data_IF_299649392525
#
_entry.id   IF_299649392525
#
_cell.length_a   1.000
_cell.length_b   1.000
_cell.length_c   1.000
_cell.angle_alpha   90.00
_cell.angle_beta   90.00
_cell.angle_gamma   90.00
#
_symmetry.space_group_name_H-M   'P 1'
#
loop_
_entity.id
_entity.type
_entity.pdbx_description
1 polymer ?
#
# COMPACT_ATOMS: atom_id res chain seq x y z
N UNK A 1 -25.58 -5.21 -19.07
CA UNK A 1 -24.89 -4.91 -19.43
C UNK A 1 -24.11 -4.65 -21.21
N UNK A 2 -23.68 -3.55 -21.15
CA UNK A 2 -22.72 -3.11 -22.47
C UNK A 2 -22.62 -4.10 -23.01
N UNK A 3 -22.81 -4.52 -24.49
CA UNK A 3 -22.10 -5.15 -25.41
C UNK A 3 -20.64 -5.23 -25.47
N UNK A 4 -19.84 -3.72 -24.83
CA UNK A 4 -18.73 -3.99 -25.47
C UNK A 4 -18.58 -1.72 -24.31
N UNK A 5 -17.70 -2.04 -23.67
CA UNK A 5 -16.84 -1.17 -22.46
C UNK A 5 -15.92 -0.49 -23.43
N UNK A 6 -16.13 0.95 -23.43
CA UNK A 6 -14.82 1.58 -23.11
C UNK A 6 -13.28 1.43 -22.91
N UNK A 7 -13.68 1.51 -21.28
CA UNK A 7 -12.96 0.87 -20.30
C UNK A 7 -12.85 0.08 -19.04
N UNK A 8 -12.73 -0.70 -19.00
CA UNK A 8 -12.21 -2.25 -17.79
C UNK A 8 -11.42 -1.98 -16.86
N UNK A 9 -11.59 -1.28 -15.63
CA UNK A 9 -10.72 -1.83 -14.37
C UNK A 9 -10.80 -2.82 -13.87
N UNK A 10 -9.83 -3.35 -13.45
CA UNK A 10 -9.56 -4.62 -12.90
C UNK A 10 -9.11 -4.36 -11.19
N UNK A 11 -9.55 -4.70 -10.18
CA UNK A 11 -9.93 -4.85 -9.05
C UNK A 11 -10.09 -3.56 -8.02
N UNK A 12 -10.94 -3.60 -7.21
CA UNK A 12 -11.39 -2.75 -6.50
C UNK A 12 -10.73 -2.06 -5.15
N UNK A 13 -9.45 -2.67 -5.16
CA UNK A 13 -8.47 -1.60 -3.99
C UNK A 13 -8.42 0.19 -4.55
N UNK A 14 -7.97 0.94 -3.67
CA UNK A 14 -7.59 2.39 -3.48
C UNK A 14 -7.20 2.47 -4.93
N UNK A 15 -6.36 1.93 -5.60
CA UNK A 15 -5.71 2.55 -6.59
C UNK A 15 -6.50 2.38 -8.07
N UNK A 16 -7.57 1.69 -8.14
CA UNK A 16 -8.29 0.32 -8.78
C UNK A 16 -9.86 2.24 -9.16
N UNK A 17 -10.45 2.30 -7.81
CA UNK A 17 -10.94 3.03 -7.91
C UNK A 17 -11.07 4.40 -7.88
N UNK A 18 -9.35 5.14 -7.75
CA UNK A 18 -8.94 6.43 -7.85
C UNK A 18 -8.47 6.78 -9.41
N UNK A 19 -8.50 5.62 -9.92
CA UNK A 19 -8.04 5.30 -11.48
C UNK A 19 -9.69 5.23 -12.08
N UNK A 20 -10.48 4.78 -12.11
CA UNK A 20 -11.86 4.55 -12.21
C UNK A 20 -12.64 5.90 -12.11
N UNK A 21 -12.67 6.44 -10.97
CA UNK A 21 -13.34 7.93 -10.82
C UNK A 21 -12.72 8.94 -11.47
N UNK A 22 -11.29 9.03 -11.54
CA UNK A 22 -10.64 9.95 -12.39
C UNK A 22 -10.86 10.00 -14.13
N UNK A 23 -10.78 8.44 -14.41
CA UNK A 23 -10.81 8.43 -16.03
C UNK A 23 -12.38 8.58 -16.11
N UNK A 24 -13.12 8.74 -15.66
CA UNK A 24 -14.32 9.01 -15.37
C UNK A 24 -14.80 10.79 -15.48
N UNK A 25 -14.18 10.57 -14.70
CA UNK A 25 -14.31 12.65 -14.65
C UNK A 25 -13.15 13.04 -16.11
N UNK A 26 -12.34 12.55 -16.50
CA UNK A 26 -11.85 13.09 -17.63
C UNK A 26 -12.88 12.38 -18.97
N UNK A 27 -13.29 11.89 -18.87
CA UNK A 27 -14.39 11.07 -19.99
C UNK A 27 -15.57 10.74 -19.81
N UNK A 28 -16.57 11.69 -19.29
CA UNK A 28 -17.77 11.59 -19.03
C UNK A 28 -18.80 10.98 -19.43
N UNK A 29 -18.65 10.85 -21.34
CA UNK A 29 -19.19 10.13 -22.20
C UNK A 29 -18.54 8.77 -22.43
N UNK A 30 -17.57 8.23 -21.53
CA UNK A 30 -17.45 6.63 -21.98
C UNK A 30 -18.29 5.81 -20.96
N UNK A 31 -18.13 4.55 -21.36
CA UNK A 31 -18.69 3.57 -20.56
C UNK A 31 -17.61 3.25 -19.83
N UNK A 32 -17.40 3.07 -18.59
CA UNK A 32 -15.95 2.76 -17.64
C UNK A 32 -16.83 1.43 -16.38
N UNK A 33 -16.33 0.22 -16.15
CA UNK A 33 -16.81 -0.56 -15.70
C UNK A 33 -15.20 -0.88 -14.76
N UNK A 34 -15.88 -1.03 -13.18
CA UNK A 34 -14.78 -1.53 -12.34
C UNK A 34 -15.18 -2.73 -12.09
N UNK A 35 -14.27 -3.77 -12.23
CA UNK A 35 -14.94 -5.27 -12.09
C UNK A 35 -13.75 -5.79 -10.18
N UNK A 36 -14.44 -6.40 -9.38
CA UNK A 36 -13.88 -6.18 -7.96
C UNK A 36 -14.59 -8.12 -7.78
N UNK A 37 -13.55 -8.95 -7.50
CA UNK A 37 -13.86 -10.29 -6.93
C UNK A 37 -14.30 -10.31 -5.74
N UNK A 38 -13.98 -9.55 -5.19
CA UNK A 38 -14.37 -9.86 -3.60
C UNK A 38 -16.45 -8.74 -3.51
N UNK A 39 -16.87 -9.49 -2.33
CA UNK A 39 -18.70 -8.73 -2.22
C UNK A 39 -18.37 -7.32 -1.74
N UNK A 40 -17.39 -6.54 -1.23
CA UNK A 40 -16.98 -4.85 -1.53
C UNK A 40 -15.44 -4.52 -1.79
N UNK A 41 -15.66 -3.49 -2.24
CA UNK A 41 -13.88 -2.75 -2.49
C UNK A 41 -13.14 -3.01 -1.39
N UNK A 42 -12.18 -2.27 -1.36
CA UNK A 42 -11.02 -2.24 -1.03
C UNK A 42 -10.41 -3.42 0.19
N UNK A 43 -11.20 -4.55 -0.02
CA UNK A 43 -10.93 -5.93 0.78
C UNK A 43 -9.66 -6.34 1.64
N UNK A 44 -8.50 -5.92 0.49
CA UNK A 44 -7.06 -6.46 0.76
C UNK A 44 -6.31 -5.42 0.88
N UNK A 45 -5.24 -5.35 0.36
CA UNK A 45 -4.22 -4.37 1.26
C UNK A 45 -4.38 -2.93 1.62
N UNK A 46 -5.73 -2.66 0.62
CA UNK A 46 -6.23 -1.13 1.29
C UNK A 46 -7.08 -1.20 2.68
N UNK A 47 -7.77 -2.42 2.82
CA UNK A 47 -8.46 -2.79 4.30
C UNK A 47 -7.21 -2.97 5.24
N UNK A 48 -6.14 -3.28 4.86
CA UNK A 48 -5.29 -4.12 5.74
C UNK A 48 -3.64 -3.51 6.09
N UNK A 49 -4.06 -1.90 6.16
CA UNK A 49 -2.80 -0.84 6.23
C UNK A 49 -2.51 -0.25 7.94
N UNK A 50 -2.07 0.42 7.66
CA UNK A 50 -1.47 1.62 9.18
C UNK A 50 -2.60 2.66 9.13
N UNK A 51 -3.11 2.98 8.16
CA UNK A 51 -4.37 4.37 7.66
C UNK A 51 -3.24 5.07 7.83
N UNK A 52 -2.04 5.25 7.44
CA UNK A 52 -1.45 6.57 7.56
C UNK A 52 -1.35 7.21 6.29
N UNK A 53 -1.37 8.36 6.46
CA UNK A 53 -0.94 9.81 5.21
C UNK A 53 0.36 10.26 5.66
N UNK A 54 1.15 9.94 4.88
CA UNK A 54 2.60 9.50 4.82
C UNK A 54 3.45 10.64 4.13
N UNK A 55 4.43 11.17 4.70
CA UNK A 55 5.03 13.03 4.36
C UNK A 55 6.11 12.60 3.28
N UNK A 56 6.29 11.06 3.10
CA UNK A 56 7.42 10.83 2.06
C UNK A 56 8.83 11.01 2.38
N UNK A 57 9.10 10.72 4.20
CA UNK A 57 10.51 11.12 4.88
C UNK A 57 11.85 10.10 4.29
N UNK A 58 11.04 8.97 3.77
CA UNK A 58 12.32 7.70 3.67
C UNK A 58 12.46 7.81 1.85
N UNK A 59 12.18 8.38 1.03
CA UNK A 59 12.35 8.05 -0.76
C UNK A 59 13.39 9.07 -1.03
N UNK A 60 13.79 8.72 -2.16
CA UNK A 60 15.28 9.72 -2.68
C UNK A 60 14.56 10.85 -3.31
N UNK A 61 15.07 11.75 -3.26
CA UNK A 61 14.62 13.08 -3.91
C UNK A 61 14.26 13.07 -5.55
N UNK A 62 13.29 13.82 -6.04
CA UNK A 62 13.21 13.04 -7.63
C UNK A 62 12.42 12.11 -8.16
N UNK A 63 12.63 10.43 -6.92
CA UNK A 63 11.35 9.55 -7.47
C UNK A 63 10.08 9.78 -7.69
N UNK A 64 9.55 9.09 -8.50
CA UNK A 64 7.83 8.45 -8.37
C UNK A 64 7.37 8.63 -7.44
N UNK A 65 7.90 8.04 -6.38
CA UNK A 65 7.35 7.52 -5.21
C UNK A 65 7.37 9.48 -4.23
N UNK A 66 8.36 9.90 -4.33
CA UNK A 66 8.50 11.33 -3.77
C UNK A 66 7.07 11.71 -4.04
N UNK A 67 7.53 12.18 -4.93
CA UNK A 67 6.67 12.67 -5.57
C UNK A 67 5.01 12.51 -5.52
N UNK A 68 4.73 11.93 -6.05
CA UNK A 68 3.14 10.87 -4.98
C UNK A 68 2.98 11.06 -4.41
N UNK A 69 4.00 10.50 -3.45
CA UNK A 69 3.49 10.73 -2.06
C UNK A 69 3.20 12.26 -1.41
N UNK A 70 3.64 12.90 -1.37
CA UNK A 70 3.69 14.94 -1.66
C UNK A 70 2.64 14.74 -1.62
N UNK A 71 2.38 14.55 -3.29
CA UNK A 71 1.00 15.25 -3.83
C UNK A 71 -0.06 14.25 -3.31
N UNK A 72 -0.35 13.15 -3.38
CA UNK A 72 -1.13 12.32 -2.79
C UNK A 72 -1.67 12.47 -1.14
N UNK A 73 -0.60 12.49 -0.20
CA UNK A 73 -0.89 13.48 1.16
C UNK A 73 -2.07 14.55 0.67
N UNK A 74 -1.27 15.74 0.19
CA UNK A 74 -2.24 16.53 0.19
C UNK A 74 -4.15 16.06 -0.48
N UNK A 75 -3.66 15.60 -1.56
CA UNK A 75 -5.19 15.46 -2.48
C UNK A 75 -5.69 14.67 -1.21
N UNK A 76 -5.57 13.29 -0.32
CA UNK A 76 -6.52 12.82 0.36
C UNK A 76 -7.24 13.29 1.71
N UNK A 77 -5.76 14.47 1.63
CA UNK A 77 -6.60 15.30 2.87
C UNK A 77 -7.85 16.06 2.78
N UNK A 78 -7.33 16.94 0.99
CA UNK A 78 -8.37 17.57 0.52
C UNK A 78 -9.83 16.79 0.25
N UNK A 79 -9.75 15.14 -0.59
CA UNK A 79 -10.57 15.06 -0.65
C UNK A 79 -11.32 13.97 0.98
N UNK A 80 -10.78 14.11 1.87
CA UNK A 80 -11.28 13.71 3.43
C UNK A 80 -12.27 15.18 3.90
N UNK A 81 -11.70 16.33 3.32
CA UNK A 81 -12.42 17.27 4.03
C UNK A 81 -13.32 17.72 3.29
N UNK A 82 -13.71 16.90 1.57
CA UNK A 82 -14.90 17.56 0.58
C UNK A 82 -15.75 16.54 0.89
N UNK A 83 -15.58 15.59 1.62
CA UNK A 83 -16.64 14.14 1.91
C UNK A 83 -16.80 13.75 3.16
N UNK A 84 -16.48 15.17 4.34
CA UNK A 84 -17.05 14.23 5.54
C UNK A 84 -15.99 13.13 6.39
N UNK A 85 -15.11 12.41 5.46
CA UNK A 85 -14.09 11.83 6.34
C UNK A 85 -12.95 12.12 7.32
N UNK A 86 -13.12 11.62 8.04
CA UNK A 86 -12.32 11.50 9.44
C UNK A 86 -10.76 11.68 8.98
N UNK A 87 -10.25 12.32 9.40
CA UNK A 87 -8.77 12.76 9.65
C UNK A 87 -8.10 13.47 10.30
N UNK A 88 -6.95 12.68 11.10
CA UNK A 88 -6.28 13.17 12.50
C UNK A 88 -5.27 13.30 12.12
N UNK A 89 -4.92 14.47 12.22
CA UNK A 89 -3.17 15.20 11.97
C UNK A 89 -2.71 15.66 13.56
N UNK A 90 -2.18 13.99 13.68
CA UNK A 90 -1.75 13.65 14.80
C UNK A 90 0.25 13.69 14.50
N UNK A 91 0.51 13.91 13.29
CA UNK A 91 2.11 14.33 13.32
C UNK A 91 3.19 12.50 13.41
N UNK A 92 4.08 11.90 13.82
CA UNK A 92 4.93 11.04 13.51
C UNK A 92 6.17 11.73 14.27
N UNK A 93 6.60 10.83 14.97
CA UNK A 93 8.14 11.08 15.54
C UNK A 93 8.60 9.69 14.77
N UNK A 94 10.33 10.16 14.53
CA UNK A 94 11.18 9.27 14.05
C UNK A 94 12.56 9.33 15.35
N UNK A 95 12.05 8.18 16.20
CA UNK A 95 13.09 8.18 17.55
C UNK A 95 14.02 7.47 17.37
N UNK A 96 15.54 8.30 17.83
CA UNK A 96 16.48 7.51 18.07
C UNK A 96 16.64 7.07 19.43
N UNK A 97 16.80 5.54 19.82
CA UNK A 97 17.51 4.73 20.84
C UNK A 97 19.10 4.65 21.28
N UNK A 98 19.72 4.67 20.14
CA UNK A 98 20.71 4.73 20.34
C UNK A 98 21.73 5.50 19.53
N UNK A 99 23.25 6.01 19.51
CA UNK A 99 24.01 6.62 18.77
C UNK A 99 24.45 6.54 17.12
N UNK A 100 24.14 5.47 16.97
CA UNK A 100 24.23 4.48 15.94
C UNK A 100 23.01 5.33 14.87
N UNK A 101 21.45 5.11 15.58
CA UNK A 101 20.32 5.43 15.36
C UNK A 101 20.41 7.02 15.33
N UNK A 102 21.33 7.53 16.25
CA UNK A 102 21.48 9.48 16.16
C UNK A 102 22.16 9.70 15.14
N UNK A 103 23.19 9.18 14.73
CA UNK A 103 23.66 9.26 13.74
C UNK A 103 22.87 9.00 12.27
N UNK A 104 22.52 7.98 11.93
CA UNK A 104 21.38 7.80 10.74
C UNK A 104 20.14 8.69 10.91
N UNK A 105 19.65 9.21 12.23
CA UNK A 105 18.41 10.27 12.19
C UNK A 105 19.11 11.83 11.80
N UNK A 106 20.59 12.15 11.80
CA UNK A 106 21.06 13.38 10.97
C UNK A 106 20.83 13.21 9.75
N UNK A 107 21.41 12.07 9.04
CA UNK A 107 21.30 11.91 7.51
C UNK A 107 19.87 12.19 6.96
N UNK A 108 18.85 11.12 8.06
CA UNK A 108 17.49 11.47 7.70
C UNK A 108 17.27 12.85 7.61
N UNK A 109 17.22 13.68 8.66
CA UNK A 109 16.94 14.88 8.68
C UNK A 109 17.24 15.84 7.72
N UNK A 110 19.03 15.65 7.04
CA UNK A 110 18.69 16.63 5.85
C UNK A 110 18.25 16.23 4.65
N UNK A 111 17.69 15.06 4.37
CA UNK A 111 16.75 14.00 3.11
C UNK A 111 15.61 14.88 3.13
N UNK A 112 15.22 15.15 4.69
CA UNK A 112 13.51 15.61 4.74
C UNK A 112 13.64 17.00 4.19
N UNK A 113 14.69 17.74 4.66
CA UNK A 113 15.09 19.77 4.12
C UNK A 113 15.33 19.34 2.83
N UNK A 114 15.80 18.31 1.84
CA UNK A 114 16.16 18.17 0.68
C UNK A 114 14.91 18.20 -0.18
N UNK A 115 13.80 17.44 0.64
CA UNK A 115 12.50 17.00 0.10
C UNK A 115 11.61 17.82 0.40
N UNK A 116 11.83 19.14 0.87
CA UNK A 116 10.89 20.05 1.77
C UNK A 116 10.05 19.69 2.44
N UNK A 117 10.48 18.66 3.23
CA UNK A 117 9.27 18.14 4.09
C UNK A 117 9.70 18.84 5.31
N UNK A 118 8.36 19.68 5.82
CA UNK A 118 8.39 20.44 7.41
C UNK A 118 8.84 19.33 8.69
N UNK A 119 9.91 19.09 9.09
CA UNK A 119 10.68 18.59 10.05
C UNK A 119 11.34 19.46 11.15
N UNK A 120 11.04 19.06 12.01
CA UNK A 120 11.62 19.40 13.51
C UNK A 120 12.46 18.50 13.96
N UNK A 121 13.93 18.70 15.06
CA UNK A 121 14.58 18.41 15.65
C UNK A 121 14.19 18.38 16.96
N UNK A 122 14.34 17.06 17.06
CA UNK A 122 13.58 16.94 19.12
C UNK A 122 15.31 16.14 19.80
N UNK A 123 15.49 17.07 21.17
CA UNK A 123 16.54 16.52 21.74
C UNK A 123 15.53 15.66 22.62
N UNK A 124 16.44 14.70 23.25
CA UNK A 124 15.55 14.04 24.59
C UNK A 124 15.03 14.69 25.45
N UNK A 125 15.32 15.96 25.93
CA UNK A 125 13.83 16.58 27.26
C UNK A 125 12.66 17.24 26.08
N UNK A 126 12.78 17.45 25.00
CA UNK A 126 12.00 18.24 24.01
C UNK A 126 10.91 16.59 23.48
N UNK A 127 11.19 15.32 23.60
CA UNK A 127 10.93 14.29 22.47
C UNK A 127 9.95 13.95 24.16
N UNK A 128 10.31 13.67 25.80
CA UNK A 128 10.13 13.70 26.65
C UNK A 128 8.49 14.11 27.41
N UNK A 129 9.08 15.56 26.61
CA UNK A 129 7.86 16.54 27.07
C UNK A 129 6.59 16.04 25.72
N UNK A 130 6.88 15.80 24.44
CA UNK A 130 6.03 15.94 23.78
C UNK A 130 5.40 14.60 24.04
N UNK A 131 6.23 12.88 24.07
CA UNK A 131 5.90 11.95 24.24
C UNK A 131 6.71 11.20 25.88
N UNK A 132 5.46 11.78 26.97
CA UNK A 132 6.09 11.12 28.21
C UNK A 132 6.33 9.47 28.00
N UNK A 133 5.35 8.77 27.61
CA UNK A 133 5.59 7.57 27.46
C UNK A 133 6.65 6.95 26.51
N UNK A 134 7.02 7.75 25.88
CA UNK A 134 8.54 7.34 24.95
C UNK A 134 9.91 7.85 25.49
N UNK A 135 11.26 6.67 24.95
CA UNK A 135 12.08 6.56 25.76
C UNK A 135 13.02 6.82 24.48
N UNK A 136 13.96 8.23 24.70
CA UNK A 136 14.90 7.84 23.41
C UNK A 136 15.66 9.06 23.27
N UNK A 137 17.12 9.25 22.28
CA UNK A 137 17.96 10.04 23.02
C UNK A 137 17.55 11.03 22.07
N UNK A 138 16.46 11.48 20.92
CA UNK A 138 16.28 12.15 20.42
C UNK A 138 14.97 12.00 19.66
N UNK A 139 14.42 12.83 18.38
CA UNK A 139 13.70 12.41 17.28
C UNK A 139 13.54 13.74 16.31
N UNK A 140 13.06 13.13 15.41
CA UNK A 140 12.42 14.03 13.82
C UNK A 140 11.12 14.27 14.16
N UNK A 141 10.48 15.35 14.16
CA UNK A 141 8.97 15.24 14.21
C UNK A 141 8.85 16.00 13.22
N UNK A 142 8.04 14.92 12.56
CA UNK A 142 7.08 15.13 10.96
C UNK A 142 5.95 15.28 10.88
N UNK A 143 5.00 17.19 11.05
CA UNK A 143 4.29 17.48 11.30
C UNK A 143 2.96 17.24 10.37
N UNK A 144 3.41 16.75 8.56
CA UNK A 144 2.81 16.28 8.00
C UNK A 144 1.81 15.27 7.86
N UNK A 145 2.33 14.19 8.62
CA UNK A 145 1.90 12.89 9.13
C UNK A 145 0.35 12.91 9.84
N UNK A 146 -0.84 12.31 8.95
CA UNK A 146 -1.86 12.00 9.37
C UNK A 146 -2.47 10.33 9.72
N UNK A 147 -3.32 10.37 9.94
CA UNK A 147 -4.09 9.18 9.71
C UNK A 147 -5.54 9.09 9.08
N UNK A 148 -5.87 7.89 8.28
CA UNK A 148 -7.18 8.02 7.64
C UNK A 148 -7.82 6.42 7.96
N UNK A 149 -9.29 6.21 7.78
CA UNK A 149 -9.83 4.86 7.23
C UNK A 149 -9.63 4.75 5.46
N UNK A 150 -8.78 3.95 5.31
CA UNK A 150 -8.44 4.19 3.77
C UNK A 150 -9.79 3.26 2.74
N UNK A 151 -10.78 2.68 3.91
CA UNK A 151 -11.27 1.69 3.20
C UNK A 151 -12.47 2.68 2.63
N UNK A 152 -13.21 3.82 3.71
CA UNK A 152 -13.45 5.15 3.57
C UNK A 152 -13.24 5.50 2.70
N UNK A 153 -12.08 5.86 2.33
CA UNK A 153 -11.61 6.74 1.34
C UNK A 153 -12.30 6.30 -0.04
N UNK A 154 -11.55 5.22 -0.43
CA UNK A 154 -11.94 4.13 -1.55
C UNK A 154 -13.46 4.06 -1.68
N UNK A 155 -14.18 3.46 -0.24
CA UNK A 155 -15.71 3.52 -0.96
C UNK A 155 -15.80 4.77 -1.42
N UNK A 156 -15.45 6.06 -0.85
CA UNK A 156 -16.16 7.38 -1.19
C UNK A 156 -15.74 7.54 -2.84
N UNK A 157 -14.70 7.08 -3.13
CA UNK A 157 -14.28 7.14 -4.97
C UNK A 157 -14.66 6.53 -5.18
N UNK A 158 -15.51 5.11 -5.28
CA UNK A 158 -16.31 4.46 -6.12
C UNK A 158 -17.58 5.44 -6.08
N UNK A 159 -18.27 5.63 -4.79
CA UNK A 159 -19.43 6.36 -4.78
C UNK A 159 -19.33 7.73 -6.02
N UNK A 160 -18.61 8.36 -5.90
CA UNK A 160 -18.37 9.38 -7.05
C UNK A 160 -18.13 8.87 -8.33
N UNK A 161 -17.13 7.42 -8.56
CA UNK A 161 -17.44 7.08 -9.72
C UNK A 161 -18.69 6.89 -10.13
N UNK A 162 -19.40 6.13 -9.25
CA UNK A 162 -20.67 5.62 -9.90
C UNK A 162 -21.77 6.54 -10.25
N UNK A 163 -21.59 7.96 -9.20
CA UNK A 163 -22.56 9.67 -9.29
C UNK A 163 -22.21 9.47 -10.97
N UNK A 164 -20.66 9.53 -11.46
CA UNK A 164 -20.64 10.43 -12.81
C UNK A 164 -21.30 8.80 -14.04
N UNK A 165 -21.82 8.34 -13.40
CA UNK A 165 -22.34 6.81 -14.32
C UNK A 165 -21.22 5.79 -14.94
N UNK A 166 -20.43 5.62 -13.96
CA UNK A 166 -19.64 4.42 -13.72
C UNK A 166 -20.49 3.38 -13.01
N UNK A 167 -20.02 1.93 -13.59
CA UNK A 167 -20.36 0.83 -12.92
C UNK A 167 -19.51 0.19 -12.44
N UNK A 168 -19.94 -0.31 -11.25
CA UNK A 168 -19.09 -1.38 -10.28
C UNK A 168 -19.70 -2.68 -9.96
N UNK A 169 -19.36 -3.93 -10.52
CA UNK A 169 -19.26 -4.87 -10.67
C UNK A 169 -18.82 -5.81 -9.57
N UNK A 170 -19.05 -6.16 -8.80
CA UNK A 170 -18.85 -6.82 -7.43
C UNK A 170 -18.79 -8.38 -7.36
N UNK A 171 -18.26 -9.76 -6.44
CA UNK A 171 -18.49 -10.94 -6.96
C UNK A 171 -17.92 -11.42 -8.33
N UNK A 172 -16.97 -10.28 -8.85
CA UNK A 172 -16.58 -10.96 -10.41
C UNK A 172 -15.51 -11.23 -10.38
N UNK A 173 -14.45 -12.03 -10.42
CA UNK A 173 -13.03 -12.74 -10.77
C UNK A 173 -13.05 -12.81 -12.43
N UNK A 174 -11.62 -12.12 -12.71
CA UNK A 174 -11.30 -12.52 -13.54
C UNK A 174 -10.47 -13.46 -13.55
N UNK A 175 -10.91 -14.51 -14.56
CA UNK A 175 -10.07 -16.18 -14.42
C UNK A 175 -9.23 -16.30 -16.12
N UNK A 176 -9.66 -15.14 -16.90
CA UNK A 176 -9.11 -15.18 -18.32
C UNK A 176 -9.18 -14.05 -18.75
N UNK A 177 -8.02 -14.03 -19.84
CA UNK A 177 -8.40 -12.77 -20.68
C UNK A 177 -7.46 -13.00 -21.80
N UNK A 178 -8.00 -12.37 -23.33
CA UNK A 178 -7.15 -12.31 -24.31
C UNK A 178 -7.58 -10.84 -25.48
N UNK A 179 -6.14 -10.55 -25.37
CA UNK A 179 -5.96 -9.18 -26.52
C UNK A 179 -6.13 -9.24 -28.22
N UNK A 180 -7.21 -8.51 -29.01
CA UNK A 180 -7.53 -8.55 -30.35
C UNK A 180 -7.08 -7.48 -30.49
N UNK A 181 -6.90 -7.37 -31.96
CA UNK A 181 -7.03 -6.20 -32.13
C UNK A 181 -7.41 -4.73 -32.65
N UNK A 182 -9.04 -5.04 -32.31
CA UNK A 182 -9.85 -4.60 -32.39
C UNK A 182 -10.29 -3.90 -30.49
N UNK A 183 -10.03 -5.18 -30.13
CA UNK A 183 -11.14 -5.73 -28.46
C UNK A 183 -10.28 -6.07 -27.32
N UNK A 184 -10.59 -6.23 -26.35
CA UNK A 184 -10.25 -7.31 -24.84
C UNK A 184 -10.82 -7.63 -24.57
N UNK A 185 -11.06 -9.22 -24.02
CA UNK A 185 -12.03 -10.34 -23.74
C UNK A 185 -11.51 -10.50 -21.92
N UNK A 186 -12.58 -10.00 -21.56
CA UNK A 186 -12.06 -10.95 -20.26
C UNK A 186 -13.08 -12.08 -19.91
N UNK A 187 -12.56 -12.98 -19.51
CA UNK A 187 -13.46 -14.21 -18.81
C UNK A 187 -13.86 -14.17 -17.27
N UNK A 188 -14.64 -14.19 -16.82
CA UNK A 188 -14.75 -13.96 -15.73
C UNK A 188 -15.74 -14.86 -14.97
N UNK A 189 -16.06 -15.02 -13.81
CA UNK A 189 -17.00 -15.71 -12.87
C UNK A 189 -17.58 -14.74 -11.70
N UNK A 190 -18.87 -14.45 -12.39
CA UNK A 190 -19.56 -13.79 -11.44
C UNK A 190 -20.15 -14.52 -10.65
N UNK A 191 -20.63 -14.48 -9.47
CA UNK A 191 -21.15 -15.06 -7.89
C UNK A 191 -20.96 -16.37 -8.59
N UNK A 192 -19.90 -17.36 -8.99
CA UNK A 192 -19.60 -18.51 -9.28
C UNK A 192 -20.08 -18.90 -10.66
N UNK A 193 -20.92 -17.95 -12.00
CA UNK A 193 -21.25 -18.37 -13.14
C UNK A 193 -20.20 -17.41 -14.20
N UNK A 194 -20.04 -18.82 -15.09
CA UNK A 194 -19.38 -17.74 -15.86
C UNK A 194 -19.96 -16.22 -17.02
N UNK A 195 -19.17 -15.24 -16.94
CA UNK A 195 -19.30 -14.04 -17.44
C UNK A 195 -18.29 -13.45 -18.56
N UNK A 196 -18.49 -13.08 -19.66
CA UNK A 196 -17.74 -12.74 -20.70
C UNK A 196 -17.69 -10.72 -20.72
N UNK A 197 -16.65 -10.35 -20.55
CA UNK A 197 -16.50 -8.78 -20.54
C UNK A 197 -16.17 -8.79 -21.86
N UNK A 198 -16.59 -7.70 -22.79
CA UNK A 198 -15.60 -6.91 -23.76
C UNK A 198 -15.51 -5.63 -23.28
N UNK A 199 -13.37 -5.13 -23.48
CA UNK A 199 -13.81 -3.76 -23.81
C UNK A 199 -12.71 -3.01 -25.30
N UNK A 200 -12.58 -2.03 -25.00
CA UNK A 200 -11.47 -1.40 -26.09
C UNK A 200 -10.25 -1.50 -24.78
N UNK A 201 -9.98 -1.12 -24.04
CA UNK A 201 -8.67 -0.89 -23.22
C UNK A 201 -9.26 -1.76 -21.17
N UNK A 202 -8.26 -2.45 -21.03
CA UNK A 202 -8.01 -2.43 -19.98
C UNK A 202 -7.11 -2.15 -18.72
N UNK A 203 -7.46 -1.90 -17.79
CA UNK A 203 -6.84 -1.18 -16.83
C UNK A 203 -5.95 -2.50 -15.63
N UNK A 204 -5.46 -3.10 -15.44
CA UNK A 204 -5.01 -3.58 -14.19
C UNK A 204 -4.59 -3.38 -12.84
N UNK A 205 -5.65 -2.85 -11.49
CA UNK A 205 -5.26 -2.83 -10.49
C UNK A 205 -5.13 -3.62 -9.46
N UNK A 206 -4.16 -5.01 -9.58
CA UNK A 206 -5.24 -6.63 -9.11
C UNK A 206 -4.05 -6.61 -8.12
N UNK A 207 -3.23 -5.90 -7.86
CA UNK A 207 -2.25 -5.91 -6.30
C UNK A 207 -1.20 -7.09 -6.23
N UNK A 208 -1.72 -8.12 -5.23
CA UNK A 208 -0.71 -9.69 -5.05
C UNK A 208 -1.25 -10.02 -6.61
N UNK A 209 -2.37 -9.76 -7.00
CA UNK A 209 -2.32 -10.49 -8.44
C UNK A 209 -1.43 -10.06 -9.63
N UNK A 210 -0.95 -8.96 -9.32
CA UNK A 210 -0.42 -8.00 -10.50
C UNK A 210 0.11 -8.56 -11.44
N UNK A 211 1.26 -9.98 -10.88
CA UNK A 211 2.26 -10.42 -11.93
C UNK A 211 1.21 -11.65 -12.77
N UNK A 212 0.34 -12.24 -12.02
CA UNK A 212 -0.57 -13.16 -12.43
C UNK A 212 -1.56 -12.81 -13.89
N UNK A 213 -1.94 -11.57 -13.39
CA UNK A 213 -2.56 -10.60 -14.33
C UNK A 213 -2.21 -10.07 -15.80
N UNK A 214 -0.87 -9.94 -15.54
CA UNK A 214 0.04 -9.40 -16.86
C UNK A 214 0.25 -10.65 -17.31
N UNK A 215 0.97 -11.80 -16.68
CA UNK A 215 0.97 -13.19 -17.26
C UNK A 215 0.02 -13.62 -18.20
N UNK A 216 -1.33 -13.27 -17.98
CA UNK A 216 -2.75 -13.85 -18.32
C UNK A 216 -3.49 -12.92 -19.63
N UNK A 217 -2.88 -11.39 -19.73
CA UNK A 217 -2.58 -10.41 -21.00
C UNK A 217 -1.61 -10.99 -21.69
N UNK A 218 -1.13 -12.41 -21.69
CA UNK A 218 0.03 -12.31 -22.77
C UNK A 218 1.38 -11.42 -22.61
N UNK A 219 1.55 -11.01 -21.33
CA UNK A 219 2.70 -9.91 -21.12
C UNK A 219 3.78 -10.72 -20.29
N UNK A 220 4.83 -10.95 -21.03
CA UNK A 220 5.76 -11.72 -19.94
C UNK A 220 6.56 -10.89 -18.78
N UNK A 221 6.70 -11.64 -17.48
CA UNK A 221 7.00 -10.41 -16.83
C UNK A 221 8.15 -10.96 -15.80
N UNK A 222 9.01 -10.03 -16.13
CA UNK A 222 10.90 -10.70 -15.43
C UNK A 222 10.65 -10.59 -13.88
N UNK A 223 9.33 -10.21 -12.70
CA UNK A 223 9.37 -10.37 -12.11
C UNK A 223 8.44 -11.24 -10.96
N UNK A 224 7.76 -11.73 -10.08
CA UNK A 224 6.86 -12.05 -9.66
C UNK A 224 6.65 -11.74 -8.26
N UNK A 225 5.37 -11.20 -7.83
CA UNK A 225 5.35 -10.90 -6.39
C UNK A 225 5.40 -12.15 -5.26
N UNK A 226 6.28 -11.65 -4.66
CA UNK A 226 6.20 -12.70 -3.21
C UNK A 226 5.32 -11.76 -2.18
N UNK A 227 4.53 -12.52 -1.59
CA UNK A 227 3.57 -11.80 -0.03
C UNK A 227 4.49 -11.84 0.42
N UNK A 228 4.85 -10.52 1.30
CA UNK A 228 5.29 -10.53 2.71
C UNK A 228 3.93 -10.28 4.06
N UNK A 229 3.80 -10.88 4.80
CA UNK A 229 2.77 -10.76 6.28
C UNK A 229 3.78 -9.84 7.16
N UNK A 230 2.88 -9.03 7.07
CA UNK A 230 3.14 -7.90 8.18
C UNK A 230 1.76 -8.30 9.40
N UNK A 231 2.51 -8.34 10.78
CA UNK A 231 1.60 -9.29 11.86
C UNK A 231 1.27 -7.75 12.63
N UNK A 232 0.70 -7.82 13.14
CA UNK A 232 0.27 -6.52 14.27
C UNK A 232 -0.30 -7.10 15.33
N UNK A 233 -0.37 -6.02 16.20
CA UNK A 233 -0.82 -6.32 17.67
C UNK A 233 -1.64 -4.97 17.78
N UNK A 234 -2.55 -4.61 18.59
CA UNK A 234 -3.40 -3.95 19.44
C UNK A 234 -3.26 -3.64 20.68
N UNK A 235 -2.85 -2.39 20.86
CA UNK A 235 -2.61 -2.44 22.73
C UNK A 235 -4.55 -2.59 23.34
N UNK A 236 -3.90 -3.12 24.69
CA UNK A 236 -4.90 -2.74 25.51
C UNK A 236 -5.99 -1.49 25.77
N UNK A 237 -6.85 -1.27 25.58
CA UNK A 237 -7.76 -0.20 25.71
C UNK A 237 -7.11 0.61 26.56
N UNK A 238 -7.45 0.02 27.85
CA UNK A 238 -6.22 1.17 28.66
C UNK A 238 -4.69 1.92 28.30
N UNK A 239 -4.55 1.69 27.47
CA UNK A 239 -3.33 2.40 26.59
C UNK A 239 -4.00 3.49 25.57
N UNK A 240 -5.53 3.78 25.11
CA UNK A 240 -5.76 4.81 24.27
C UNK A 240 -5.59 6.22 25.32
N UNK A 241 -4.80 6.92 24.39
CA UNK A 241 -3.81 8.14 24.24
C UNK A 241 -2.70 7.94 25.17
N UNK A 242 -1.88 6.90 25.28
CA UNK A 242 -0.62 6.49 25.56
C UNK A 242 0.18 7.31 24.48
N UNK A 243 0.10 7.25 23.51
CA UNK A 243 1.18 8.10 22.60
C UNK A 243 0.21 9.08 21.75
N UNK A 244 0.80 10.37 21.56
CA UNK A 244 -0.17 11.46 21.04
C UNK A 244 0.29 11.34 19.40
N UNK A 245 1.56 10.46 19.18
CA UNK A 245 2.02 10.36 17.96
C UNK A 245 2.43 9.53 16.83
N UNK A 246 2.38 9.49 16.21
CA UNK A 246 2.92 8.16 15.42
C UNK A 246 4.51 8.05 15.69
N UNK A 247 4.87 6.78 16.26
CA UNK A 247 6.03 6.51 17.12
C UNK A 247 6.65 5.30 15.97
N UNK A 248 7.73 5.84 15.55
CA UNK A 248 8.68 5.13 14.20
C UNK A 248 9.93 5.02 14.43
N UNK A 249 10.64 3.86 14.58
CA UNK A 249 12.17 3.63 14.65
C UNK A 249 12.82 4.52 13.90
N UNK A 250 14.39 4.93 13.99
CA UNK A 250 15.31 5.56 12.94
C UNK A 250 15.09 3.76 11.91
N UNK A 251 14.91 4.05 10.21
CA UNK A 251 15.07 3.33 9.68
C UNK A 251 16.71 2.78 9.61
N UNK A 252 16.66 1.40 9.16
CA UNK A 252 18.10 1.05 9.24
C UNK A 252 18.11 0.25 7.80
N UNK A 253 19.32 0.78 6.85
CA UNK A 253 19.14 0.84 6.09
C UNK A 253 19.72 -0.61 5.08
N UNK A 254 20.70 -1.35 5.95
CA UNK A 254 20.33 -2.58 6.11
C UNK A 254 19.21 -3.90 5.90
N UNK A 255 18.53 -3.05 6.20
CA UNK A 255 17.12 -3.96 6.34
C UNK A 255 15.63 -3.53 5.29
N UNK A 256 15.08 -4.21 4.78
CA UNK A 256 14.07 -4.36 3.97
C UNK A 256 13.19 -3.59 3.90
N UNK A 257 12.89 -3.76 5.35
CA UNK A 257 11.44 -3.12 5.94
C UNK A 257 11.56 -2.70 7.00
N UNK A 258 10.75 -1.77 7.41
CA UNK A 258 10.96 -1.01 8.76
C UNK A 258 10.43 -1.56 9.75
N UNK A 259 11.39 -1.39 11.12
CA UNK A 259 10.83 -1.82 12.17
C UNK A 259 9.27 -1.89 12.63
N UNK A 260 9.16 -2.10 13.76
CA UNK A 260 7.99 -2.27 14.74
C UNK A 260 7.78 -0.78 14.74
N UNK A 261 6.32 -0.46 14.68
CA UNK A 261 6.51 1.23 15.23
C UNK A 261 4.71 1.08 15.87
N UNK A 262 4.40 1.75 16.51
CA UNK A 262 3.01 2.46 17.06
C UNK A 262 2.48 2.98 16.11
N UNK A 263 1.35 3.33 15.80
CA UNK A 263 0.25 3.54 15.05
C UNK A 263 -1.27 3.97 15.66
N UNK A 264 -1.64 5.41 16.18
CA UNK A 264 -2.91 5.43 16.29
C UNK A 264 -3.76 5.24 15.28
N UNK A 265 -4.77 4.52 15.30
CA UNK A 265 -5.86 4.19 14.19
C UNK A 265 -7.10 5.56 14.65
N UNK A 266 -7.63 5.76 13.90
CA UNK A 266 -9.30 6.93 13.82
C UNK A 266 -9.83 6.48 14.97
N UNK A 267 -10.35 5.71 14.98
CA UNK A 267 -10.72 4.87 15.99
C UNK A 267 -10.35 5.42 17.86
N UNK A 268 -8.83 5.87 17.56
CA UNK A 268 -8.51 6.05 19.21
C UNK A 268 -7.60 4.85 19.49
N UNK A 269 -7.54 3.52 18.62
CA UNK A 269 -7.09 2.56 19.39
C UNK A 269 -5.55 2.62 18.47
N UNK A 270 -4.77 2.06 19.48
CA UNK A 270 -2.91 2.01 18.92
C UNK A 270 -2.53 0.54 18.10
N UNK A 271 -2.50 0.49 17.47
CA UNK A 271 -1.94 -0.69 16.48
C UNK A 271 -0.39 -1.02 16.74
N UNK A 272 0.55 -1.90 17.25
CA UNK A 272 1.79 -1.93 17.06
C UNK A 272 2.22 -3.21 16.31
N UNK A 273 3.14 -2.71 15.22
CA UNK A 273 3.62 -3.49 14.42
C UNK A 273 3.63 -2.24 13.30
N UNK A 274 3.63 -3.45 11.80
CA UNK A 274 4.22 -4.41 11.52
C UNK A 274 5.42 -4.92 11.40
N UNK A 275 5.72 -6.26 11.63
CA UNK A 275 6.83 -7.46 11.71
C UNK A 275 6.85 -7.40 9.96
N UNK A 276 8.13 -8.26 9.29
CA UNK A 276 7.72 -8.38 7.96
C UNK A 276 8.16 -10.36 7.95
N UNK A 277 7.39 -10.94 7.99
CA UNK A 277 7.60 -12.58 7.58
C UNK A 277 7.12 -13.09 6.44
N UNK A 278 7.78 -14.19 5.84
CA UNK A 278 7.00 -14.61 4.67
C UNK A 278 5.56 -15.30 4.65
N UNK A 279 5.06 -14.38 3.88
CA UNK A 279 3.51 -15.07 3.82
C UNK A 279 3.20 -16.44 2.18
N UNK A 280 3.06 -17.42 2.75
CA UNK A 280 2.42 -18.88 2.15
C UNK A 280 1.44 -18.40 1.24
N UNK A 281 0.18 -17.76 1.34
CA UNK A 281 -0.74 -16.99 0.59
C UNK A 281 -0.98 -15.80 0.34
N UNK A 282 -1.07 -15.26 -1.02
CA UNK A 282 -0.85 -14.47 -1.42
C UNK A 282 -2.02 -13.28 -0.73
N UNK A 283 -3.55 -13.90 -0.44
CA UNK A 283 -4.50 -13.50 0.19
C UNK A 283 -4.96 -13.85 1.38
N UNK A 284 -4.27 -14.25 2.16
CA UNK A 284 -3.94 -14.89 3.58
C UNK A 284 -3.69 -13.90 4.76
N UNK A 285 -4.99 -13.53 5.29
CA UNK A 285 -5.15 -12.69 6.86
C UNK A 285 -4.44 -13.32 8.35
N UNK A 286 -5.24 -14.49 7.65
CA UNK A 286 -4.83 -15.81 9.16
C UNK A 286 -3.44 -15.99 9.88
N UNK A 287 -3.33 -16.48 10.95
CA UNK A 287 -2.02 -16.58 11.30
C UNK A 287 -1.24 -18.17 10.22
N UNK A 288 -2.17 -19.02 10.57
CA UNK A 288 -2.03 -20.27 9.72
C UNK A 288 -2.27 -20.16 8.46
N UNK A 289 -1.85 -19.65 7.33
CA UNK A 289 -2.02 -19.80 5.78
C UNK A 289 -1.13 -19.98 4.54
N UNK A 290 -1.74 -21.31 4.37
CA UNK A 290 -0.88 -21.76 3.02
C UNK A 290 -1.69 -21.51 1.61
N UNK A 291 -1.60 -21.53 0.75
CA UNK A 291 -1.37 -21.94 -0.61
C UNK A 291 -0.72 -22.90 -1.10
N UNK A 292 -1.17 -24.18 -1.56
CA UNK A 292 -0.30 -25.06 -2.24
C UNK A 292 0.38 -24.67 -3.74
N UNK A 293 -0.66 -23.35 -4.27
CA UNK A 293 -0.23 -23.32 -5.85
C UNK A 293 0.38 -21.52 -5.27
N UNK A 294 0.72 -20.61 -4.48
CA UNK A 294 1.53 -20.06 -3.96
C UNK A 294 2.35 -20.13 -3.86
N UNK A 295 2.48 -21.23 -2.75
CA UNK A 295 3.58 -21.98 -2.44
C UNK A 295 4.64 -22.46 -3.25
N UNK A 296 4.02 -23.46 -4.02
CA UNK A 296 4.92 -23.68 -5.26
C UNK A 296 5.21 -22.56 -5.90
N UNK A 297 4.43 -21.91 -7.05
CA UNK A 297 4.97 -20.37 -7.20
C UNK A 297 6.03 -20.24 -7.30
N UNK A 298 5.80 -19.57 -5.73
CA UNK A 298 7.14 -19.41 -5.09
C UNK A 298 8.40 -19.86 -5.11
N UNK A 299 8.50 -21.08 -4.56
CA UNK A 299 9.51 -22.00 -4.70
C UNK A 299 10.11 -22.52 -6.07
N UNK A 300 9.45 -22.09 -6.56
CA UNK A 300 9.93 -22.53 -8.14
C UNK A 300 10.45 -21.21 -8.70
N UNK A 301 10.66 -20.53 -8.10
CA UNK A 301 10.82 -19.11 -8.94
C UNK A 301 12.14 -18.62 -8.42
N UNK A 302 13.69 -18.37 -9.07
CA UNK A 302 14.71 -18.18 -8.74
C UNK A 302 14.91 -16.75 -8.02
N UNK A 303 14.16 -16.25 -8.51
CA UNK A 303 14.58 -14.59 -7.28
C UNK A 303 13.82 -14.86 -5.52
N UNK A 304 13.28 -16.02 -5.82
CA UNK A 304 12.39 -16.34 -3.98
C UNK A 304 13.95 -16.77 -3.23
N UNK A 305 14.40 -17.49 -4.22
CA UNK A 305 15.74 -18.04 -3.15
C UNK A 305 16.51 -16.99 -3.20
N UNK A 306 17.41 -16.64 -4.04
CA UNK A 306 18.01 -15.36 -4.38
C UNK A 306 17.64 -14.07 -3.11
N UNK A 307 16.89 -13.60 -2.69
CA UNK A 307 16.20 -12.60 -1.88
C UNK A 307 16.28 -13.20 -0.70
N UNK A 308 15.90 -14.44 -0.35
CA UNK A 308 15.52 -15.33 0.88
C UNK A 308 17.13 -15.40 1.18
N UNK A 309 18.22 -15.75 0.87
CA UNK A 309 19.35 -16.24 1.01
C UNK A 309 20.36 -14.74 1.23
N UNK A 310 19.95 -13.57 0.48
CA UNK A 310 20.53 -12.33 0.71
C UNK A 310 20.18 -11.45 2.25
N UNK A 311 18.71 -12.16 2.75
CA UNK A 311 18.05 -11.21 3.38
C UNK A 311 17.87 -12.73 4.87
N UNK A 312 18.84 -13.74 5.16
CA UNK A 312 18.51 -14.86 6.23
C UNK A 312 18.33 -14.76 6.93
N UNK A 313 19.51 -13.64 7.58
CA UNK A 313 19.52 -13.44 9.35
C UNK A 313 18.67 -12.55 9.41
N UNK A 314 17.95 -11.87 8.82
CA UNK A 314 17.09 -10.62 9.11
C UNK A 314 15.77 -11.48 9.60
N UNK A 315 15.25 -12.32 7.90
CA UNK A 315 13.89 -12.97 8.17
C UNK A 315 13.64 -14.26 9.22
N UNK A 316 15.28 -14.87 9.83
CA UNK A 316 15.15 -15.95 10.87
C UNK A 316 14.37 -14.85 12.24
N UNK A 317 15.29 -14.13 12.44
CA UNK A 317 14.92 -13.18 13.46
C UNK A 317 13.28 -12.62 13.56
N UNK A 318 13.14 -12.05 12.29
CA UNK A 318 11.65 -11.68 12.09
C UNK A 318 10.84 -12.68 12.31
N UNK A 319 11.06 -13.82 11.38
CA UNK A 319 10.26 -15.54 11.62
C UNK A 319 10.01 -15.85 13.70
N UNK A 320 11.18 -15.64 14.23
CA UNK A 320 11.88 -16.16 15.59
C UNK A 320 10.43 -14.97 16.26
N UNK A 321 10.48 -13.60 16.01
CA UNK A 321 9.89 -12.54 17.03
C UNK A 321 7.91 -12.80 17.02
N UNK A 322 7.87 -13.20 15.29
CA UNK A 322 6.28 -13.78 14.78
C UNK A 322 5.60 -14.56 15.60
N UNK A 323 6.49 -15.43 16.01
CA UNK A 323 6.00 -16.93 16.76
C UNK A 323 6.87 -17.10 18.60
N UNK A 324 7.29 -15.86 18.97
CA UNK A 324 7.66 -15.53 20.09
C UNK A 324 7.13 -13.85 20.81
N UNK A 325 6.16 -13.92 21.47
CA UNK A 325 5.79 -12.96 21.44
C UNK A 325 6.75 -11.77 22.54
N UNK A 326 7.26 -12.20 23.18
CA UNK A 326 8.13 -11.65 24.31
C UNK A 326 9.45 -11.13 23.11
N UNK A 327 9.71 -11.60 21.85
CA UNK A 327 10.58 -11.12 21.34
C UNK A 327 10.35 -9.96 20.46
N UNK A 328 8.95 -9.66 20.34
CA UNK A 328 8.16 -8.58 19.47
C UNK A 328 8.09 -7.56 20.38
N UNK A 329 7.76 -7.64 21.54
CA UNK A 329 7.76 -7.22 22.99
C UNK A 329 8.94 -5.87 23.33
N UNK A 330 10.00 -6.64 22.76
CA UNK A 330 11.49 -6.26 23.12
C UNK A 330 11.81 -5.15 21.69
N UNK A 331 11.22 -5.22 21.04
CA UNK A 331 11.12 -3.96 19.57
C UNK A 331 10.82 -3.10 19.98
N UNK A 332 9.16 -3.18 21.21
CA UNK A 332 8.51 -2.01 21.26
C UNK A 332 9.48 -0.94 22.40
N UNK A 333 9.61 -1.85 23.08
CA UNK A 333 10.23 -1.69 24.41
C UNK A 333 11.66 -1.13 23.93
N UNK A 334 12.17 -0.96 23.09
CA UNK A 334 13.27 0.29 22.85
C UNK A 334 12.86 2.13 23.25
N UNK A 335 11.61 1.58 22.77
CA UNK A 335 11.24 3.10 23.03
C UNK A 335 10.05 2.99 23.88
N UNK A 336 9.24 1.95 23.94
CA UNK A 336 8.15 2.30 25.45
C UNK A 336 8.18 1.10 25.68
N UNK A 337 9.01 1.09 27.35
CA UNK A 337 9.23 0.32 28.03
C UNK A 337 8.67 -0.20 28.84
N UNK A 338 7.60 0.20 29.42
CA UNK A 338 6.28 0.04 30.16
C UNK A 338 5.07 -0.92 29.57
N UNK A 339 5.26 -1.19 28.12
CA UNK A 339 4.77 -1.70 27.12
C UNK A 339 4.84 -3.66 27.80
N UNK A 340 4.03 -4.70 28.38
CA UNK A 340 4.05 -5.72 28.65
C UNK A 340 3.69 -6.95 27.44
N UNK A 341 4.14 -8.01 27.24
CA UNK A 341 3.45 -8.78 26.25
C UNK A 341 1.66 -9.03 26.39
N UNK A 342 1.15 -9.12 27.78
CA UNK A 342 0.01 -9.53 28.04
C UNK A 342 -0.64 -8.09 27.27
N UNK A 343 -0.19 -6.47 27.39
CA UNK A 343 -0.78 -5.64 26.61
C UNK A 343 -0.92 -5.65 25.24
N UNK A 344 -0.04 -6.74 24.46
CA UNK A 344 -0.73 -6.77 23.35
C UNK A 344 -1.80 -8.10 23.12
N UNK A 345 -2.78 -7.24 22.21
CA UNK A 345 -3.64 -7.90 21.68
C UNK A 345 -3.66 -8.49 20.37
N UNK A 346 -4.04 -9.43 19.62
CA UNK A 346 -3.75 -10.01 18.63
C UNK A 346 -4.61 -9.23 17.08
N UNK A 347 -4.20 -8.58 16.13
CA UNK A 347 -4.77 -7.57 15.51
C UNK A 347 -4.78 -8.61 13.65
N UNK A 348 -5.54 -8.06 12.87
CA UNK A 348 -5.57 -8.38 11.54
C UNK A 348 -4.58 -7.78 11.10
N UNK A 349 -3.35 -9.03 10.20
CA UNK A 349 -2.74 -9.05 9.36
C UNK A 349 -2.43 -7.96 8.21
N UNK A 350 -1.67 -7.29 7.83
CA UNK A 350 -1.65 -6.97 6.58
C UNK A 350 -0.41 -7.70 5.63
N UNK A 351 -0.80 -7.64 4.08
CA UNK A 351 0.19 -8.46 2.98
C UNK A 351 0.78 -7.23 2.47
N UNK A 352 1.89 -7.49 2.15
CA UNK A 352 2.82 -6.68 1.32
C UNK A 352 2.76 -7.40 0.14
N UNK A 353 2.38 -6.74 -1.18
CA UNK A 353 3.04 -7.23 -2.42
C UNK A 353 4.23 -6.50 -3.13
N UNK A 354 5.07 -7.48 -2.60
CA UNK A 354 6.61 -7.16 -3.10
C UNK A 354 6.93 -7.60 -4.26
N UNK A 355 6.71 -7.16 -5.69
CA UNK A 355 7.90 -7.17 -6.78
C UNK A 355 9.45 -8.00 -6.15
N UNK A 356 9.72 -8.98 -6.98
CA UNK A 356 11.06 -9.44 -6.80
C UNK A 356 11.41 -10.21 -8.20
N UNK A 357 12.78 -9.57 -8.44
CA UNK A 357 13.31 -9.55 -9.93
C UNK A 357 13.63 -11.22 -9.93
N UNK A 358 14.10 -11.33 -11.09
CA UNK A 358 14.45 -13.30 -11.26
C UNK A 358 15.71 -13.19 -10.60
N UNK A 359 16.58 -11.42 -11.11
CA UNK A 359 17.77 -11.99 -10.17
C UNK A 359 17.86 -11.61 -8.76
N UNK A 360 16.57 -11.47 -7.51
CA UNK A 360 16.72 -11.34 -6.59
C UNK A 360 16.46 -9.64 -5.70
N UNK A 361 16.38 -8.79 -6.51
CA UNK A 361 16.67 -7.87 -6.60
C UNK A 361 14.86 -7.21 -5.94
N UNK A 362 14.52 -6.32 -4.77
CA UNK A 362 13.45 -6.07 -4.90
C UNK A 362 13.36 -4.82 -5.64
N UNK A 363 11.54 -4.84 -6.09
CA UNK A 363 10.88 -3.58 -7.06
C UNK A 363 10.97 -2.33 -5.60
N UNK A 364 11.40 -1.09 -5.87
CA UNK A 364 11.40 -0.45 -4.84
C UNK A 364 10.67 1.21 -5.18
N UNK A 365 10.63 0.95 -6.92
CA UNK A 365 9.23 1.70 -7.20
C UNK A 365 8.20 1.22 -7.96
N UNK A 366 7.48 2.42 -8.48
CA UNK A 366 6.05 2.18 -9.25
C UNK A 366 6.75 0.94 -10.56
N UNK A 367 5.67 0.47 -10.85
CA UNK A 367 6.36 -0.75 -12.45
C UNK A 367 5.27 -0.79 -12.75
N UNK A 368 5.14 -0.55 -14.09
CA UNK A 368 3.97 -0.68 -15.19
C UNK A 368 4.06 -1.91 -16.16
N UNK A 369 3.65 -2.17 -16.63
CA UNK A 369 3.32 -3.20 -17.89
C UNK A 369 2.40 -3.16 -19.05
N UNK A 370 2.55 -2.61 -20.12
CA UNK A 370 1.78 -2.43 -21.39
C UNK A 370 1.71 -3.25 -22.38
N UNK A 371 0.40 -3.17 -22.96
CA UNK A 371 0.40 -3.79 -24.10
C UNK A 371 -0.19 -2.45 -25.07
N UNK A 372 -0.45 -3.20 -26.16
CA UNK A 372 -1.49 -2.32 -26.99
C UNK A 372 -2.78 -1.57 -26.64
N UNK A 373 -3.59 -2.70 -25.86
CA UNK A 373 -4.98 -2.36 -25.31
C UNK A 373 -5.08 -2.71 -23.97
N UNK A 374 -3.60 -2.86 -22.73
CA UNK A 374 -3.94 -3.16 -21.57
C UNK A 374 -2.79 -2.21 -21.19
N UNK A 375 -3.49 -1.74 -19.98
CA UNK A 375 -2.27 -1.01 -18.65
C UNK A 375 -2.10 -1.25 -17.32
N UNK A 376 -0.90 -2.51 -16.79
CA UNK A 376 -0.75 -3.18 -15.80
C UNK A 376 -0.28 -2.54 -14.71
N UNK A 377 -0.74 -2.35 -13.56
CA UNK A 377 0.38 -1.44 -12.35
C UNK A 377 0.65 -3.16 -11.63
N UNK A 378 2.20 -3.24 -11.95
CA UNK A 378 2.85 -4.34 -11.43
C UNK A 378 3.21 -4.05 -10.23
N UNK A 379 3.69 -3.12 -9.80
CA UNK A 379 3.85 -2.85 -8.05
C UNK A 379 3.31 -1.31 -8.26
N UNK A 380 2.78 -1.34 -6.92
CA UNK A 380 2.67 -0.42 -5.79
C UNK A 380 3.08 -0.16 -4.57
N UNK A 381 4.16 0.24 -4.51
CA UNK A 381 4.44 -0.15 -3.32
C UNK A 381 4.15 0.57 -2.30
N UNK A 382 4.69 0.81 -0.89
CA UNK A 382 4.22 1.87 0.30
C UNK A 382 4.79 3.02 -0.35
N UNK A 383 4.15 4.00 -0.27
CA UNK A 383 2.87 4.32 0.43
C UNK A 383 1.54 4.12 -0.72
N UNK A 384 1.15 3.44 -1.62
CA UNK A 384 0.26 3.68 -2.43
C UNK A 384 -1.35 4.01 -2.02
N UNK A 385 -1.49 3.65 -0.83
CA UNK A 385 -2.34 4.19 -0.94
C UNK A 385 -2.66 5.81 -0.22
N UNK A 386 -1.33 6.10 0.18
CA UNK A 386 -1.17 8.07 0.40
C UNK A 386 -1.29 8.72 -1.27
N UNK A 387 -0.83 7.62 -1.91
CA UNK A 387 -0.31 8.63 -3.18
C UNK A 387 -1.12 7.25 -4.71
N UNK A 388 -2.54 6.86 -3.89
CA UNK A 388 -3.48 6.61 -4.52
C UNK A 388 -4.31 7.85 -6.00
N UNK A 389 -4.32 9.22 -5.88
CA UNK A 389 -5.12 10.04 -6.76
C UNK A 389 -3.55 10.17 -7.52
N UNK A 390 -2.55 10.82 -7.20
CA UNK A 390 -1.50 11.04 -8.36
C UNK A 390 -1.44 9.36 -8.96
N UNK A 391 -1.21 7.88 -8.51
CA UNK A 391 -1.11 6.94 -9.14
C UNK A 391 -2.28 6.79 -10.21
N UNK A 392 -3.69 7.03 -9.58
CA UNK A 392 -4.75 7.24 -10.77
C UNK A 392 -4.54 8.12 -11.94
N UNK A 393 -3.96 9.27 -11.89
CA UNK A 393 -3.79 10.60 -12.54
C UNK A 393 -3.02 10.21 -13.62
N UNK A 394 -1.80 9.28 -13.27
CA UNK A 394 -0.44 9.24 -13.83
C UNK A 394 -1.44 7.64 -15.13
N UNK A 395 -1.83 6.57 -14.54
CA UNK A 395 -2.62 5.95 -15.10
C UNK A 395 -3.42 6.27 -16.40
N UNK A 396 -4.23 7.65 -15.99
CA UNK A 396 -4.72 7.92 -16.87
C UNK A 396 -4.47 8.82 -17.98
N UNK A 397 -3.25 9.58 -17.79
CA UNK A 397 -2.24 10.45 -18.87
C UNK A 397 -1.64 9.23 -19.93
N UNK A 398 -1.62 7.99 -19.01
CA UNK A 398 -0.69 6.97 -19.85
C UNK A 398 -2.08 5.94 -21.10
N UNK A 399 -2.95 6.18 -20.18
CA UNK A 399 -4.25 5.62 -21.35
C UNK A 399 -4.78 6.55 -22.06
N UNK A 400 -4.50 8.10 -22.32
CA UNK A 400 -4.80 8.93 -22.66
C UNK A 400 -3.96 8.98 -24.27
N UNK A 401 -2.14 9.18 -23.78
CA UNK A 401 -1.21 8.72 -24.52
C UNK A 401 -1.47 7.36 -25.27
N UNK A 402 -2.01 6.55 -25.09
CA UNK A 402 -2.23 5.36 -25.91
C UNK A 402 -3.24 5.34 -26.83
N UNK A 403 -4.76 5.97 -26.19
CA UNK A 403 -5.67 5.65 -27.12
C UNK A 403 -5.74 7.40 -27.41
N UNK A 404 -4.51 7.94 -27.92
CA UNK A 404 -4.78 9.18 -28.85
C UNK A 404 -6.09 10.08 -28.47
N UNK A 405 -6.34 10.27 -27.37
CA UNK A 405 -7.71 11.02 -26.74
C UNK A 405 -7.32 12.27 -27.37
N UNK A 406 -8.57 12.97 -28.20
CA UNK A 406 -8.21 14.10 -29.04
C UNK A 406 -8.00 15.20 -27.84
N UNK A 407 -7.11 16.50 -27.96
CA UNK A 407 -6.42 17.20 -27.28
C UNK A 407 -8.40 17.65 -27.26
N UNK A 408 -9.03 18.04 -26.02
CA UNK A 408 -9.89 18.78 -26.06
C UNK A 408 -9.34 20.28 -25.27
N UNK A 409 -8.00 20.20 -25.39
CA UNK A 409 -7.86 21.69 -25.08
C UNK A 409 -6.98 22.31 -26.22
N UNK A 410 -8.43 22.73 -27.15
CA UNK A 410 -8.36 24.22 -28.07
C UNK A 410 -10.06 24.27 -27.83
N UNK A 411 -10.17 24.88 -26.76
CA UNK A 411 -10.52 26.89 -26.93
C UNK A 411 -10.97 27.23 -25.35
#
# INVERSE_FOLDING_TARGET
MKSVYDYVIVGGGIVGASTAWQLKQRRPDCSVLLVEKEASVAQHQTGHNSGVIHAGVYYPPGSLKADFCKRGAALTVEFCAKHDIAVENCGKLLVATNEQEMARMQALYERCLTNDIDVRWLDAAELHAEEPNVKGLGAIAVRATSIVDYRRVTEQMVCEFEALGGITQLNTEVVGASEAAEQVTLHCQASGEPLTIHCQFVVTCSGLMADRMTNMMGIPTAFQIIPYRGEYYQLASQYQGFVNHLIYPIPDPDLPFLGVHLTRMIDGSITVGPNAVQGWKREGYGKVNVSLKDTWQMLTFAGFWKVTLNNLKAGLVELKNSWWKPGYVKQVNKYCPTIKAKDLNPYPAGIRAQAVLNDGKLVHDFLFAESARSLHVCNAPSPAATSAMPIGEYICDKVREKQHWLSDDAD
#
